data_IF_088423101862
#
_entry.id   IF_088423101862
#
_cell.length_a   1.000
_cell.length_b   1.000
_cell.length_c   1.000
_cell.angle_alpha   90.00
_cell.angle_beta   90.00
_cell.angle_gamma   90.00
#
_symmetry.space_group_name_H-M   'P 1'
#
loop_
_entity.id
_entity.type
_entity.pdbx_description
1 polymer ?
#
# COMPACT_ATOMS: atom_id res chain seq x y z
N UNK A 1 -24.24 -2.77 16.93
CA UNK A 1 -24.50 -4.28 16.50
C UNK A 1 -24.23 -4.27 15.04
N UNK A 2 -22.76 -4.87 14.71
CA UNK A 2 -22.44 -5.01 13.27
C UNK A 2 -23.76 -6.17 12.56
N UNK A 3 -23.84 -5.56 10.87
CA UNK A 3 -24.79 -6.22 10.37
C UNK A 3 -24.65 -7.83 10.06
N UNK A 4 -25.11 -8.59 10.10
CA UNK A 4 -24.85 -9.95 9.86
C UNK A 4 -24.11 -10.01 8.05
N UNK A 5 -22.88 -10.70 7.94
CA UNK A 5 -22.19 -10.71 6.73
C UNK A 5 -23.40 -12.01 5.89
N UNK A 6 -24.00 -11.32 4.86
CA UNK A 6 -23.91 -12.01 3.97
C UNK A 6 -23.55 -13.17 3.61
N UNK A 7 -24.25 -14.44 3.16
CA UNK A 7 -23.64 -15.30 2.94
C UNK A 7 -22.86 -15.54 1.17
N UNK A 8 -21.93 -14.92 1.11
CA UNK A 8 -20.99 -14.51 -0.21
C UNK A 8 -21.26 -15.62 -1.11
N UNK A 9 -22.20 -15.57 -1.91
CA UNK A 9 -22.20 -16.65 -3.21
C UNK A 9 -20.96 -15.78 -4.37
N UNK A 10 -20.62 -16.73 -4.92
CA UNK A 10 -19.10 -16.48 -5.64
C UNK A 10 -20.18 -15.03 -7.12
N UNK A 11 -19.28 -14.40 -7.15
CA UNK A 11 -19.92 -13.25 -7.89
C UNK A 11 -20.59 -14.03 -9.75
N UNK A 12 -21.61 -13.25 -10.35
CA UNK A 12 -21.25 -13.97 -11.44
C UNK A 12 -19.95 -13.99 -12.72
N UNK A 13 -19.82 -14.84 -12.94
CA UNK A 13 -18.87 -15.06 -14.22
C UNK A 13 -18.23 -14.26 -14.99
N UNK A 14 -19.18 -13.36 -15.32
CA UNK A 14 -18.73 -11.94 -15.55
C UNK A 14 -17.78 -10.89 -15.13
N UNK A 15 -18.06 -11.12 -13.78
CA UNK A 15 -17.25 -10.25 -12.58
C UNK A 15 -15.67 -10.84 -12.54
N UNK A 16 -15.41 -11.92 -12.59
CA UNK A 16 -14.24 -12.75 -12.59
C UNK A 16 -13.57 -12.27 -14.17
N UNK A 17 -14.28 -12.86 -15.06
CA UNK A 17 -13.71 -11.92 -16.66
C UNK A 17 -13.40 -10.54 -16.29
N UNK A 18 -14.10 -9.81 -16.72
CA UNK A 18 -13.43 -8.44 -16.62
C UNK A 18 -12.43 -8.34 -15.65
N UNK A 19 -12.40 -8.63 -14.50
CA UNK A 19 -11.19 -8.28 -13.46
C UNK A 19 -10.23 -9.31 -14.57
N UNK A 20 -10.28 -9.80 -14.45
CA UNK A 20 -9.24 -10.96 -15.38
C UNK A 20 -8.50 -10.09 -16.68
N UNK A 21 -9.71 -9.79 -17.40
CA UNK A 21 -9.12 -8.77 -19.01
C UNK A 21 -8.60 -7.47 -18.57
N UNK A 22 -8.91 -6.95 -17.33
CA UNK A 22 -8.84 -5.39 -16.92
C UNK A 22 -7.09 -5.81 -16.16
N UNK A 23 -6.81 -6.87 -15.83
CA UNK A 23 -5.52 -7.09 -14.54
C UNK A 23 -4.50 -8.08 -15.84
N UNK A 24 -4.98 -7.88 -16.95
CA UNK A 24 -4.34 -8.59 -17.56
C UNK A 24 -3.80 -7.76 -19.11
N UNK A 25 -4.15 -6.53 -19.43
CA UNK A 25 -3.98 -5.63 -19.75
C UNK A 25 -2.65 -4.52 -19.59
N UNK A 26 -1.88 -4.75 -21.01
CA UNK A 26 -0.01 -4.37 -20.36
C UNK A 26 -0.07 -3.07 -20.28
N UNK A 27 -1.60 -1.83 -20.12
CA UNK A 27 -1.41 -0.84 -20.43
C UNK A 27 -2.18 -0.59 -19.15
N UNK A 28 -2.78 -1.63 -17.91
CA UNK A 28 -2.86 -1.14 -16.85
C UNK A 28 -2.01 -0.22 -15.46
N UNK A 29 -2.56 0.73 -15.24
CA UNK A 29 -1.37 1.32 -14.24
C UNK A 29 -1.87 1.28 -12.87
N UNK A 30 -2.52 0.25 -12.44
CA UNK A 30 -3.45 0.07 -11.13
C UNK A 30 -2.78 -0.84 -10.14
N UNK A 31 -1.98 -1.51 -11.21
CA UNK A 31 -1.12 -2.98 -10.27
C UNK A 31 -0.59 -2.72 -8.86
N UNK A 32 -1.11 -3.51 -8.11
CA UNK A 32 0.56 -3.28 -7.03
C UNK A 32 1.76 -3.86 -7.49
N UNK A 33 2.64 -3.47 -6.87
CA UNK A 33 4.27 -3.75 -7.43
C UNK A 33 5.09 -4.90 -6.19
N UNK A 34 5.38 -5.97 -6.84
CA UNK A 34 6.25 -7.04 -5.97
C UNK A 34 7.40 -6.66 -6.08
N UNK A 35 8.74 -7.06 -4.90
CA UNK A 35 9.67 -6.89 -4.76
C UNK A 35 10.13 -7.43 -5.55
N UNK A 36 11.26 -7.68 -6.62
CA UNK A 36 12.24 -9.06 -7.07
C UNK A 36 13.28 -9.55 -6.20
N UNK A 37 13.14 -10.68 -6.55
CA UNK A 37 14.25 -12.09 -5.21
C UNK A 37 15.70 -10.62 -5.47
N UNK A 38 15.83 -10.34 -6.03
CA UNK A 38 17.40 -9.34 -6.23
C UNK A 38 17.07 -7.91 -5.35
N UNK A 39 16.27 -7.76 -4.54
CA UNK A 39 16.34 -6.21 -4.34
C UNK A 39 17.07 -6.02 -3.41
N UNK A 40 17.61 -5.03 -2.98
CA UNK A 40 18.53 -4.27 -2.71
C UNK A 40 18.17 -4.20 -0.89
N UNK A 41 18.88 -3.83 0.21
CA UNK A 41 18.13 -3.71 1.50
C UNK A 41 17.32 -2.70 1.66
N UNK A 42 17.79 -1.40 0.81
CA UNK A 42 17.26 -0.02 0.66
C UNK A 42 15.53 -0.23 -0.15
N UNK A 43 15.94 -1.08 -1.25
CA UNK A 43 14.06 -1.16 -1.99
C UNK A 43 13.42 -2.18 -0.46
N UNK A 44 14.02 -2.93 -0.09
CA UNK A 44 13.26 -4.09 0.90
C UNK A 44 12.63 -2.80 2.13
N UNK A 45 13.44 -1.95 2.68
CA UNK A 45 12.86 -1.35 3.93
C UNK A 45 12.09 -0.29 3.51
N UNK A 46 12.07 0.71 2.20
CA UNK A 46 10.97 1.33 1.40
C UNK A 46 10.35 0.60 1.51
N UNK A 47 9.93 -0.49 1.27
CA UNK A 47 9.13 -1.55 0.78
C UNK A 47 8.27 -1.95 1.65
N UNK A 48 9.26 -2.31 2.86
CA UNK A 48 8.57 -2.82 4.16
C UNK A 48 7.12 -1.50 4.84
N UNK A 49 7.93 -0.37 4.57
CA UNK A 49 7.60 1.43 5.05
C UNK A 49 6.14 1.27 4.39
N UNK A 50 6.04 0.93 2.94
CA UNK A 50 4.94 1.59 2.11
C UNK A 50 3.80 0.03 2.97
N UNK A 51 4.11 -1.13 3.74
CA UNK A 51 3.11 -2.35 3.71
C UNK A 51 2.88 -1.48 5.17
N UNK A 52 3.57 -1.32 6.19
CA UNK A 52 2.81 -0.77 7.14
C UNK A 52 1.97 0.57 7.36
N UNK A 53 2.21 1.14 6.44
CA UNK A 53 1.45 2.42 5.94
C UNK A 53 0.01 1.77 5.53
N UNK A 54 0.34 1.18 4.35
CA UNK A 54 -1.00 0.06 4.03
C UNK A 54 -1.91 -0.33 5.38
N UNK A 55 -0.98 -1.07 5.79
CA UNK A 55 -1.21 -1.21 7.25
C UNK A 55 -2.52 -0.83 8.11
N UNK A 56 -1.57 -0.07 8.48
CA UNK A 56 -2.37 1.34 8.94
C UNK A 56 -3.71 1.50 8.62
N UNK A 57 -3.70 2.06 7.27
CA UNK A 57 -4.88 2.41 6.44
C UNK A 57 -6.45 1.53 6.73
N UNK A 58 -5.69 0.17 6.53
CA UNK A 58 -6.50 -0.99 6.45
C UNK A 58 -7.13 -1.18 8.39
N UNK A 59 -6.03 -1.09 9.08
CA UNK A 59 -7.10 -1.34 10.43
C UNK A 59 -7.42 -0.04 11.63
N UNK A 60 -7.47 1.20 10.55
CA UNK A 60 -8.24 2.25 10.80
C UNK A 60 -9.45 2.15 10.24
N UNK A 61 -9.29 2.14 8.88
CA UNK A 61 -10.20 1.69 8.15
C UNK A 61 -10.73 3.39 7.34
N UNK A 62 -9.28 3.75 6.86
CA UNK A 62 -9.26 5.16 6.37
C UNK A 62 -9.42 5.13 4.63
N UNK A 63 -10.26 6.38 4.23
CA UNK A 63 -9.83 6.34 2.36
C UNK A 63 -8.14 7.01 2.28
N UNK A 64 -7.98 6.96 1.13
CA UNK A 64 -6.61 7.79 0.54
C UNK A 64 -6.50 9.26 0.97
N UNK A 65 -7.82 9.73 0.78
CA UNK A 65 -7.58 11.21 0.97
C UNK A 65 -7.35 11.29 2.18
N UNK A 66 -8.02 10.83 3.06
CA UNK A 66 -7.77 10.81 5.08
C UNK A 66 -6.43 10.79 5.04
N UNK A 67 -5.22 9.77 4.81
CA UNK A 67 -4.15 9.57 5.18
C UNK A 67 -3.26 10.67 4.40
N UNK A 68 -3.73 11.18 2.78
CA UNK A 68 -3.30 12.36 2.50
C UNK A 68 -3.27 13.25 2.81
N UNK A 69 -4.41 13.82 3.84
CA UNK A 69 -4.83 14.93 4.58
C UNK A 69 -3.77 15.06 5.48
N UNK A 70 -4.14 13.69 6.40
CA UNK A 70 -3.16 13.45 7.80
C UNK A 70 -1.36 13.34 7.57
N UNK A 71 -1.14 12.87 6.49
CA UNK A 71 0.84 13.59 6.00
C UNK A 71 0.78 14.23 5.38
N UNK A 72 -0.01 14.94 4.87
CA UNK A 72 0.32 16.45 3.85
C UNK A 72 0.61 16.74 2.51
N UNK A 73 0.06 15.60 1.77
CA UNK A 73 0.50 15.12 0.34
C UNK A 73 -0.76 15.05 -0.60
N UNK A 74 -0.23 14.60 -2.03
CA UNK A 74 -1.50 14.34 -2.20
C UNK A 74 -1.64 13.32 -2.45
N UNK A 75 -3.13 12.96 -2.94
CA UNK A 75 -3.87 11.16 -3.04
C UNK A 75 -2.95 10.70 -3.89
N UNK A 76 -2.76 10.58 -4.88
CA UNK A 76 -1.87 9.92 -5.84
C UNK A 76 -0.33 9.69 -5.10
N UNK A 77 0.02 10.58 -4.33
CA UNK A 77 1.21 9.96 -3.33
C UNK A 77 0.87 8.83 -2.38
N UNK A 78 -0.22 8.78 -1.90
CA UNK A 78 -0.84 7.50 -1.02
C UNK A 78 -0.80 6.47 -1.81
N UNK A 79 -1.60 6.94 -3.22
CA UNK A 79 -2.16 5.54 -3.95
C UNK A 79 -0.61 4.84 -4.69
N UNK A 80 0.70 5.35 -4.66
CA UNK A 80 1.76 4.85 -4.80
C UNK A 80 2.18 4.29 -3.96
N UNK A 81 2.39 4.13 -3.03
CA UNK A 81 2.40 4.03 -1.39
C UNK A 81 1.91 2.91 -1.14
N UNK A 82 0.65 2.92 -1.39
CA UNK A 82 -0.48 1.62 -1.25
C UNK A 82 -0.16 0.24 -2.20
N UNK A 83 0.41 0.81 -3.37
CA UNK A 83 1.14 0.03 -4.47
C UNK A 83 2.26 -0.55 -4.42
N UNK A 84 3.11 0.05 -3.42
CA UNK A 84 4.27 -0.82 -3.45
C UNK A 84 5.06 0.25 -4.16
N UNK A 85 5.07 1.66 -5.32
CA UNK A 85 6.11 1.82 -5.70
C UNK A 85 6.96 2.94 -5.46
N UNK A 86 7.97 1.78 -5.12
CA UNK A 86 9.35 2.96 -3.96
C UNK A 86 10.10 3.65 -4.48
N UNK A 87 10.40 3.50 -6.01
CA UNK A 87 11.32 4.36 -7.08
C UNK A 87 10.88 5.46 -6.79
N UNK A 88 9.67 6.22 -6.34
CA UNK A 88 9.50 7.61 -6.42
C UNK A 88 9.75 7.75 -5.08
N UNK A 89 10.36 7.36 -3.83
CA UNK A 89 10.65 8.05 -2.84
C UNK A 89 11.95 7.43 -2.40
N UNK A 90 12.58 8.70 -1.28
CA UNK A 90 13.54 8.45 -0.24
C UNK A 90 12.87 7.50 0.75
N UNK A 91 14.34 7.07 1.31
CA UNK A 91 13.85 6.19 2.60
C UNK A 91 13.50 7.22 3.58
N UNK A 92 14.40 8.07 3.93
CA UNK A 92 13.86 9.32 4.67
C UNK A 92 12.52 9.81 4.68
N UNK A 93 11.96 10.00 3.87
CA UNK A 93 10.73 10.51 3.45
C UNK A 93 9.69 9.47 3.10
N UNK A 94 10.00 8.22 3.40
CA UNK A 94 9.17 7.05 3.85
C UNK A 94 9.14 7.12 5.14
N UNK A 95 9.90 7.14 6.04
CA UNK A 95 9.90 7.05 7.08
C UNK A 95 9.42 8.14 7.69
N UNK A 96 9.42 9.73 7.59
CA UNK A 96 8.88 10.72 8.00
C UNK A 96 7.17 10.43 7.84
N UNK A 97 6.58 9.80 6.72
CA UNK A 97 5.28 9.52 6.84
C UNK A 97 4.89 8.29 7.51
N UNK A 98 5.58 7.64 7.82
CA UNK A 98 5.44 6.53 8.61
C UNK A 98 5.10 6.79 10.47
N UNK A 99 6.57 7.94 11.11
CA UNK A 99 6.27 8.65 11.95
C UNK A 99 5.03 9.33 11.84
N UNK A 100 4.67 9.97 11.44
CA UNK A 100 3.59 10.55 11.36
C UNK A 100 2.38 9.85 11.79
N UNK A 101 2.18 8.59 11.15
CA UNK A 101 0.95 7.86 11.37
C UNK A 101 1.48 6.81 12.63
N UNK A 102 2.53 6.49 12.87
CA UNK A 102 2.81 5.84 14.25
C UNK A 102 3.97 6.78 15.51
N UNK A 103 3.24 7.32 15.85
CA UNK A 103 3.99 8.18 17.20
C UNK A 103 5.30 7.18 17.81
N UNK A 104 6.51 7.19 18.27
CA UNK A 104 7.36 6.35 18.57
C UNK A 104 7.96 5.32 17.50
N UNK A 105 7.39 5.22 16.26
CA UNK A 105 8.47 4.87 15.54
C UNK A 105 9.81 4.18 15.40
N UNK A 106 10.85 3.31 15.72
CA UNK A 106 11.35 3.36 15.42
C UNK A 106 12.30 2.89 14.87
N UNK A 107 13.50 3.13 13.84
CA UNK A 107 14.19 2.69 13.32
C UNK A 107 15.79 1.99 13.46
N UNK A 108 15.83 0.47 12.83
CA UNK A 108 16.73 0.15 13.20
C UNK A 108 17.62 -0.27 12.40
N UNK A 109 19.29 -0.50 12.38
CA UNK A 109 20.19 -1.27 11.63
C UNK A 109 20.73 -2.20 12.00
N UNK A 110 20.68 -3.42 11.34
CA UNK A 110 20.84 -4.93 12.37
C UNK A 110 21.78 -5.06 10.96
N UNK A 111 23.30 -5.41 11.26
CA UNK A 111 23.93 -6.53 10.39
C UNK A 111 24.16 -7.97 10.60
N UNK A 112 24.12 -8.71 9.75
CA UNK A 112 24.05 -10.04 10.35
C UNK A 112 25.23 -10.92 10.53
#
# INVERSE_FOLDING_TARGET
MKAPRKKNAFPDSKIPTRIRETLSDPNYQGENLALPKSASGVDRAKYQICQLIASYQREHGLLQKDIARQLGVDESRISDILRGRIKGFTLDRLVGYAEKLHPGLQVQVIAA
#
